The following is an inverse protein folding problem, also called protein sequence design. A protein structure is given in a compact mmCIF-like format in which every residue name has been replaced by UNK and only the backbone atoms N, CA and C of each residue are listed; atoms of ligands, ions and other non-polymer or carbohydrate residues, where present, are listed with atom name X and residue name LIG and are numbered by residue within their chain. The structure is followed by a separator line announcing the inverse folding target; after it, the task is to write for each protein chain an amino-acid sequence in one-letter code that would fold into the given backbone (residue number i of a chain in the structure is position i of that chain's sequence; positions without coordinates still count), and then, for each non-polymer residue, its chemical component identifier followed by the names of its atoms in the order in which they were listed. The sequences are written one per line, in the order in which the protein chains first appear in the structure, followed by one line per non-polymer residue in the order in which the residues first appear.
data_IF_550132502894
#
_entry.id   IF_550132502894
#
_cell.length_a   1.000
_cell.length_b   1.000
_cell.length_c   1.000
_cell.angle_alpha   90.00
_cell.angle_beta   90.00
_cell.angle_gamma   90.00
#
_symmetry.space_group_name_H-M   'P 1'
#
loop_
_entity.id
_entity.type
_entity.pdbx_description
1 polymer ?
#
# COMPACT_ATOMS: atom_id res chain seq x y z
N UNK A 1 18.08 -12.24 -20.49
CA UNK A 1 18.28 -12.06 -19.18
C UNK A 1 18.29 -12.53 -18.43
N UNK A 2 19.50 -13.28 -17.71
CA UNK A 2 19.66 -14.30 -16.91
C UNK A 2 19.90 -13.74 -15.45
N UNK A 3 19.16 -13.93 -14.70
CA UNK A 3 19.40 -13.29 -13.38
C UNK A 3 20.58 -15.08 -12.73
N UNK A 4 21.46 -14.78 -12.89
CA UNK A 4 21.91 -15.88 -12.42
C UNK A 4 22.98 -14.96 -11.59
N UNK A 5 22.55 -15.74 -10.04
CA UNK A 5 23.31 -15.73 -8.73
C UNK A 5 22.35 -15.29 -7.98
N UNK A 6 21.41 -14.85 -8.08
CA UNK A 6 20.39 -14.19 -7.00
C UNK A 6 19.29 -15.28 -6.20
N UNK A 7 19.73 -15.33 -4.69
CA UNK A 7 19.08 -16.31 -3.91
C UNK A 7 17.93 -15.92 -3.47
N UNK A 8 16.64 -16.81 -4.53
CA UNK A 8 15.09 -16.31 -4.62
C UNK A 8 14.44 -16.65 -3.14
N UNK A 9 14.99 -17.07 -2.11
CA UNK A 9 14.45 -16.98 -0.57
C UNK A 9 15.18 -15.71 -0.06
N UNK A 10 15.72 -15.21 0.11
CA UNK A 10 16.83 -13.88 0.57
C UNK A 10 16.17 -12.84 -0.32
N UNK A 11 15.75 -12.87 -1.54
CA UNK A 11 15.09 -11.81 -1.70
C UNK A 11 13.87 -11.94 -1.42
N UNK A 12 12.78 -13.35 -1.86
CA UNK A 12 11.57 -12.92 -1.28
C UNK A 12 11.76 -12.32 0.37
N UNK A 13 12.05 -12.65 1.28
CA UNK A 13 12.21 -12.08 2.54
C UNK A 13 12.88 -10.07 2.38
N UNK A 14 13.68 -10.27 1.72
CA UNK A 14 13.39 -8.60 1.05
C UNK A 14 12.39 -7.79 1.42
N UNK A 15 11.85 -8.58 0.16
CA UNK A 15 10.39 -7.71 -0.62
C UNK A 15 9.56 -8.50 0.30
N UNK A 16 8.84 -8.94 1.45
CA UNK A 16 8.09 -8.82 2.24
C UNK A 16 8.26 -8.24 3.05
N UNK A 17 9.58 -7.60 3.73
CA UNK A 17 10.35 -6.72 4.87
C UNK A 17 9.60 -5.68 4.39
N UNK A 18 10.23 -5.19 2.90
CA UNK A 18 9.91 -3.77 2.44
C UNK A 18 8.60 -3.61 2.32
N UNK A 19 7.44 -4.94 1.69
CA UNK A 19 6.30 -4.85 2.29
C UNK A 19 5.52 -3.94 3.59
N UNK A 20 5.91 -5.20 4.43
CA UNK A 20 4.99 -4.80 5.76
C UNK A 20 6.11 -4.27 6.53
N UNK A 21 6.89 -3.59 7.03
CA UNK A 21 7.73 -3.06 7.70
C UNK A 21 8.42 -1.28 7.27
N UNK A 22 7.50 -0.95 5.81
CA UNK A 22 8.13 -0.06 5.38
C UNK A 22 6.83 0.68 4.47
N UNK A 23 6.16 -0.02 3.48
CA UNK A 23 5.26 0.38 2.52
C UNK A 23 3.60 0.26 3.16
N UNK A 24 3.56 -0.75 3.81
CA UNK A 24 2.07 -0.92 4.61
C UNK A 24 2.06 0.37 5.65
N UNK A 25 2.99 0.70 6.51
CA UNK A 25 2.81 1.44 7.30
C UNK A 25 3.05 3.21 7.43
N UNK A 26 3.92 2.78 6.31
CA UNK A 26 3.88 4.54 5.45
C UNK A 26 1.67 4.86 4.78
N UNK A 27 1.37 4.05 4.08
CA UNK A 27 0.01 4.00 3.74
C UNK A 27 -0.45 4.36 4.88
N UNK A 28 -0.88 3.30 5.45
CA UNK A 28 -1.32 3.19 6.98
C UNK A 28 -1.52 4.72 7.64
N UNK A 29 -0.30 5.17 7.64
CA UNK A 29 -0.61 6.33 8.18
C UNK A 29 -0.65 7.72 8.23
N UNK A 30 -0.35 7.84 6.74
CA UNK A 30 -0.58 8.77 5.98
C UNK A 30 -1.31 8.89 4.34
N UNK A 31 -0.97 7.63 4.09
CA UNK A 31 -2.20 7.36 2.74
C UNK A 31 -3.45 7.15 2.53
N UNK A 32 -3.98 7.20 3.78
CA UNK A 32 -5.97 6.74 3.74
C UNK A 32 -6.17 8.09 4.00
N UNK A 33 -7.45 8.74 3.71
CA UNK A 33 -8.34 9.41 3.92
C UNK A 33 -9.59 9.03 4.65
N UNK A 34 -9.03 9.08 5.95
CA UNK A 34 -10.03 8.38 7.37
C UNK A 34 -11.30 9.57 7.04
N UNK A 35 -10.99 10.77 6.75
CA UNK A 35 -12.44 11.52 7.12
C UNK A 35 -13.36 11.47 5.32
N UNK A 36 -12.64 11.64 4.23
CA UNK A 36 -13.76 11.35 3.27
C UNK A 36 -13.72 10.08 2.73
N UNK A 37 -12.82 9.11 2.51
CA UNK A 37 -12.56 7.78 2.40
C UNK A 37 -11.55 8.09 1.14
N UNK A 38 -11.17 7.01 0.57
CA UNK A 38 -10.35 6.95 -0.49
C UNK A 38 -8.97 7.30 0.24
N UNK A 39 -7.80 7.78 -0.86
CA UNK A 39 -6.45 7.75 -0.65
C UNK A 39 -5.63 9.04 -1.37
N UNK A 40 -4.76 9.51 -0.40
CA UNK A 40 -4.00 10.69 -0.84
C UNK A 40 -2.85 10.12 -1.74
N UNK A 41 -3.05 10.84 -2.77
CA UNK A 41 -1.58 10.48 -3.72
C UNK A 41 -0.45 11.35 -3.50
N UNK A 42 -0.11 12.76 -3.45
CA UNK A 42 0.27 14.30 -3.42
C UNK A 42 1.62 13.92 -1.98
N UNK A 43 2.24 13.14 -1.51
CA UNK A 43 2.63 13.02 -0.18
C UNK A 43 3.94 13.12 -0.57
N UNK A 44 5.00 13.68 0.64
CA UNK A 44 5.91 13.79 0.81
C UNK A 44 6.62 12.93 0.85
N UNK A 45 8.19 12.72 1.20
CA UNK A 45 8.87 11.25 1.29
C UNK A 45 8.94 11.19 3.12
N UNK A 46 8.49 12.12 3.83
CA UNK A 46 8.02 11.98 5.41
C UNK A 46 6.75 11.85 5.45
N UNK A 47 5.50 11.59 4.40
CA UNK A 47 4.48 11.39 4.52
C UNK A 47 3.74 12.73 5.15
N UNK A 48 3.90 13.54 5.17
CA UNK A 48 3.31 15.01 4.26
C UNK A 48 2.61 15.58 3.68
N UNK A 49 1.17 15.82 3.52
CA UNK A 49 0.26 16.11 2.67
C UNK A 49 0.55 17.11 1.82
N UNK A 50 1.06 17.03 0.91
CA UNK A 50 1.26 18.28 -0.41
C UNK A 50 -0.13 18.67 -1.13
N UNK A 51 -1.36 18.04 -0.97
CA UNK A 51 -2.51 17.92 -2.22
C UNK A 51 -3.26 17.10 -1.65
N UNK A 52 -4.75 17.58 -1.44
CA UNK A 52 -5.99 16.58 -1.29
C UNK A 52 -6.82 15.95 -2.26
N UNK A 53 -6.07 16.26 -3.65
CA UNK A 53 -6.69 16.12 -4.70
C UNK A 53 -7.10 14.40 -4.75
N UNK A 54 -7.89 14.63 -5.56
CA UNK A 54 -8.25 12.51 -5.78
C UNK A 54 -8.32 12.26 -6.95
N UNK A 55 -7.32 11.66 -7.70
CA UNK A 55 -7.54 10.94 -8.79
C UNK A 55 -8.07 9.30 -8.99
N UNK A 56 -9.19 9.71 -9.97
CA UNK A 56 -9.95 7.89 -10.12
C UNK A 56 -8.90 6.99 -10.57
N UNK A 57 -8.11 6.33 -10.91
CA UNK A 57 -6.68 6.05 -11.48
C UNK A 57 -6.07 5.51 -10.00
N UNK A 58 -5.64 6.74 -9.77
CA UNK A 58 -5.22 6.25 -7.99
C UNK A 58 -5.96 5.55 -6.85
N UNK A 59 -7.31 5.95 -7.16
CA UNK A 59 -8.11 5.48 -6.06
C UNK A 59 -8.53 4.15 -6.28
N UNK A 60 -8.82 3.67 -7.67
CA UNK A 60 -8.84 2.41 -8.44
C UNK A 60 -7.29 1.29 -7.97
N UNK A 61 -6.74 2.26 -8.18
CA UNK A 61 -5.33 0.93 -7.72
C UNK A 61 -5.48 0.95 -5.77
N UNK A 62 -5.58 2.09 -5.45
CA UNK A 62 -5.54 1.73 -3.47
C UNK A 62 -6.49 0.72 -3.45
N UNK A 63 -7.85 1.62 -3.94
CA UNK A 63 -9.12 0.11 -3.71
C UNK A 63 -8.08 -1.29 -4.28
N UNK A 64 -7.87 -1.99 -5.30
CA UNK A 64 -7.33 -2.71 -5.40
C UNK A 64 -6.38 -3.74 -4.63
N UNK A 65 -5.10 -2.78 -4.21
CA UNK A 65 -4.33 -3.64 -2.96
C UNK A 65 -4.88 -3.42 -1.75
N UNK A 66 -5.44 -2.74 -1.44
CA UNK A 66 -6.06 -3.32 -0.15
C UNK A 66 -7.40 -4.50 -0.16
N UNK A 67 -7.57 -4.24 -1.48
CA UNK A 67 -8.62 -5.58 -1.55
C UNK A 67 -7.84 -6.69 -1.70
N UNK A 68 -6.88 -7.08 -1.93
CA UNK A 68 -5.70 -8.05 -2.32
C UNK A 68 -5.11 -8.36 -1.09
N UNK A 69 -4.91 -7.14 -0.36
CA UNK A 69 -4.32 -7.64 0.84
C UNK A 69 -4.99 -8.55 1.50
N UNK A 70 -6.45 -8.26 1.84
CA UNK A 70 -7.63 -8.59 2.33
C UNK A 70 -7.54 -10.38 1.70
N UNK A 71 -7.69 -10.28 0.65
CA UNK A 71 -7.88 -11.66 0.10
C UNK A 71 -7.02 -12.52 -0.10
N UNK A 72 -5.43 -12.07 -0.69
CA UNK A 72 -4.31 -13.14 -0.49
C UNK A 72 -3.49 -13.03 0.43
N UNK A 73 -3.09 -11.78 1.19
CA UNK A 73 -2.29 -11.82 2.35
C UNK A 73 -2.72 -12.33 3.62
N UNK A 74 -4.10 -11.48 4.39
CA UNK A 74 -4.25 -12.21 5.34
C UNK A 74 -5.88 -11.61 5.41
N UNK A 75 -6.78 -11.92 6.10
CA UNK A 75 -8.04 -11.59 6.45
C UNK A 75 -8.44 -10.93 7.49
N UNK A 76 -7.03 -9.33 7.40
CA UNK A 76 -7.24 -8.57 8.61
C UNK A 76 -7.97 -7.25 8.24
N UNK A 77 -9.35 -7.53 9.46
CA UNK A 77 -10.48 -6.18 8.78
C UNK A 77 -10.47 -4.89 8.59
N UNK A 78 -9.05 -4.60 8.86
CA UNK A 78 -8.79 -3.43 8.56
C UNK A 78 -8.47 -3.04 7.39
N UNK A 79 -7.72 -4.12 6.48
CA UNK A 79 -8.00 -3.95 5.21
C UNK A 79 -9.15 -3.19 4.60
N UNK A 80 -9.93 -4.56 4.62
CA UNK A 80 -11.46 -4.89 4.33
C UNK A 80 -11.99 -2.98 4.57
N UNK A 81 -11.47 -2.52 5.71
CA UNK A 81 -12.60 -1.33 5.77
C UNK A 81 -11.79 -0.16 4.81
N UNK A 82 -10.45 -0.41 4.92
CA UNK A 82 -9.89 0.41 3.69
C UNK A 82 -10.34 0.15 2.30
N UNK A 83 -10.82 -0.73 2.42
CA UNK A 83 -11.30 -1.11 0.50
C UNK A 83 -12.66 -0.71 0.87
N UNK A 84 -13.74 -0.05 1.93
CA UNK A 84 -14.67 -0.39 1.93
C UNK A 84 -15.12 1.44 1.65
N UNK A 85 -14.42 2.33 1.97
CA UNK A 85 -14.12 3.92 2.18
C UNK A 85 -13.97 4.78 0.94
#
# INVERSE_FOLDING_TARGET
MRLHNVNLDALRGRWRSELSDRLLPFWEDCGIDREHGGFFHRLSYDGSLVGTQKFSWFQGRGLWVWSFLYNHLRRDPRYLEVARR
#
